data_IF_430141237002
#
_entry.id   IF_430141237002
#
_cell.length_a   1.000
_cell.length_b   1.000
_cell.length_c   1.000
_cell.angle_alpha   90.00
_cell.angle_beta   90.00
_cell.angle_gamma   90.00
#
_symmetry.space_group_name_H-M   'P 1'
#
loop_
_entity.id
_entity.type
_entity.pdbx_description
1 polymer ?
#
# COMPACT_ATOMS: atom_id res chain seq x y z
N UNK A 1 -24.62 -14.86 -10.47
CA UNK A 1 -24.21 -16.05 -8.98
C UNK A 1 -23.63 -17.31 -9.38
N UNK A 2 -22.85 -17.32 -8.04
CA UNK A 2 -22.38 -18.28 -8.04
C UNK A 2 -23.15 -19.89 -8.06
N UNK A 3 -22.83 -21.12 -8.46
CA UNK A 3 -23.62 -22.18 -8.48
C UNK A 3 -23.49 -23.09 -7.09
N UNK A 4 -22.45 -23.35 -6.71
CA UNK A 4 -21.96 -23.17 -5.23
C UNK A 4 -22.24 -22.61 -4.26
N UNK A 5 -23.67 -22.48 -4.07
CA UNK A 5 -24.08 -21.80 -2.90
C UNK A 5 -25.19 -22.84 -1.93
N UNK A 6 -25.36 -22.68 -0.90
CA UNK A 6 -26.26 -23.36 -0.26
C UNK A 6 -26.59 -22.26 1.01
N UNK A 7 -28.23 -22.27 1.41
CA UNK A 7 -29.06 -21.53 2.23
C UNK A 7 -28.96 -22.53 3.43
N UNK A 8 -28.20 -22.14 4.83
CA UNK A 8 -27.78 -22.73 5.91
C UNK A 8 -28.63 -21.98 6.90
N UNK A 9 -29.56 -23.20 7.79
CA UNK A 9 -29.74 -23.13 8.59
C UNK A 9 -29.04 -22.94 10.13
N UNK A 10 -28.56 -21.70 11.00
CA UNK A 10 -27.66 -21.75 12.08
C UNK A 10 -26.22 -21.77 11.79
N UNK A 11 -25.40 -21.83 12.84
CA UNK A 11 -23.65 -22.30 12.84
C UNK A 11 -23.46 -23.66 12.39
N UNK A 12 -24.29 -24.46 12.56
CA UNK A 12 -23.45 -25.74 12.37
C UNK A 12 -24.21 -25.73 10.74
N UNK A 13 -24.82 -25.33 10.16
CA UNK A 13 -25.07 -25.26 8.84
C UNK A 13 -24.00 -24.95 8.27
N UNK A 14 -23.44 -23.88 8.31
CA UNK A 14 -22.34 -22.85 8.10
C UNK A 14 -21.22 -23.91 8.11
N UNK A 15 -21.03 -24.28 9.13
CA UNK A 15 -19.49 -24.99 9.02
C UNK A 15 -19.72 -26.04 8.44
N UNK A 16 -20.89 -27.24 8.68
CA UNK A 16 -20.62 -28.23 7.55
C UNK A 16 -20.28 -27.56 5.99
N UNK A 17 -20.78 -26.45 5.33
CA UNK A 17 -20.93 -25.81 4.36
C UNK A 17 -19.26 -25.44 4.10
N UNK A 18 -18.45 -24.89 5.20
CA UNK A 18 -17.07 -24.22 5.04
C UNK A 18 -16.25 -25.60 4.64
N UNK A 19 -16.24 -26.26 5.81
CA UNK A 19 -15.60 -27.63 6.05
C UNK A 19 -15.75 -28.73 4.61
N UNK A 20 -16.85 -28.48 3.81
CA UNK A 20 -16.66 -29.56 2.76
C UNK A 20 -15.83 -28.63 1.54
N UNK A 21 -16.39 -27.05 1.32
CA UNK A 21 -15.74 -26.77 0.36
C UNK A 21 -13.99 -26.42 0.58
N UNK A 22 -13.78 -26.68 1.58
CA UNK A 22 -12.32 -26.46 2.36
C UNK A 22 -11.66 -27.88 1.64
N UNK A 23 -12.51 -29.14 1.38
CA UNK A 23 -11.47 -30.30 0.79
C UNK A 23 -12.05 -30.08 -0.06
N UNK A 24 -12.98 -30.06 -0.88
CA UNK A 24 -13.60 -29.91 -2.12
C UNK A 24 -13.27 -28.81 -3.10
N UNK A 25 -12.48 -27.64 -2.75
CA UNK A 25 -12.22 -26.49 -3.21
C UNK A 25 -11.30 -26.62 -4.62
N UNK A 26 -10.07 -27.87 -4.65
CA UNK A 26 -9.33 -27.97 -5.70
C UNK A 26 -10.21 -28.57 -7.04
N UNK A 27 -11.11 -28.98 -6.30
CA UNK A 27 -12.03 -29.32 -7.99
C UNK A 27 -12.55 -28.67 -9.02
N UNK A 28 -12.89 -27.35 -8.14
CA UNK A 28 -13.47 -26.10 -9.13
C UNK A 28 -12.68 -25.51 -10.37
N UNK A 29 -13.58 -24.98 -11.08
CA UNK A 29 -12.58 -24.60 -12.53
C UNK A 29 -11.64 -23.22 -12.10
N UNK A 30 -12.01 -22.89 -11.13
CA UNK A 30 -11.41 -21.64 -10.85
C UNK A 30 -10.88 -21.55 -9.16
N UNK A 31 -10.18 -20.71 -8.66
CA UNK A 31 -9.39 -20.53 -7.47
C UNK A 31 -10.34 -19.83 -6.48
N UNK A 32 -10.42 -20.28 -5.29
CA UNK A 32 -11.30 -19.79 -4.55
C UNK A 32 -10.51 -20.04 -3.09
N UNK A 33 -10.59 -18.76 -1.92
CA UNK A 33 -9.69 -18.42 -0.99
C UNK A 33 -10.42 -18.64 0.59
N UNK A 34 -11.77 -18.78 0.50
CA UNK A 34 -12.64 -19.13 1.42
C UNK A 34 -13.96 -18.87 0.93
N UNK A 35 -15.10 -18.72 1.82
CA UNK A 35 -16.11 -18.76 1.76
C UNK A 35 -17.10 -17.19 2.08
N UNK A 36 -17.75 -17.08 1.71
CA UNK A 36 -18.65 -15.60 2.41
C UNK A 36 -20.06 -16.12 2.52
N UNK A 37 -20.46 -15.53 3.96
CA UNK A 37 -21.30 -15.90 4.46
C UNK A 37 -21.91 -14.73 4.40
N UNK A 38 -23.09 -14.65 4.40
CA UNK A 38 -24.46 -13.87 4.39
C UNK A 38 -25.44 -13.58 4.73
N UNK A 39 -26.06 -12.39 5.07
CA UNK A 39 -27.80 -12.40 6.01
C UNK A 39 -28.72 -12.65 4.58
N UNK A 40 -29.69 -13.75 4.86
CA UNK A 40 -30.72 -14.21 3.68
C UNK A 40 -31.53 -13.27 3.23
N UNK A 41 -32.42 -12.89 4.62
CA UNK A 41 -32.72 -11.86 4.59
C UNK A 41 -32.55 -10.19 3.82
N UNK A 42 -33.13 -9.70 3.41
CA UNK A 42 -32.62 -8.47 2.52
C UNK A 42 -33.31 -7.22 3.48
N UNK A 43 -34.05 -7.38 4.39
CA UNK A 43 -34.53 -6.42 5.12
C UNK A 43 -33.61 -6.15 6.50
N UNK A 44 -32.72 -7.32 6.93
CA UNK A 44 -31.78 -7.44 7.96
C UNK A 44 -30.56 -7.33 7.54
N UNK A 45 -30.61 -7.26 6.20
CA UNK A 45 -29.52 -6.77 5.33
C UNK A 45 -29.54 -4.80 4.99
N UNK A 46 -30.27 -4.46 4.91
CA UNK A 46 -30.92 -2.68 5.04
C UNK A 46 -30.87 -2.54 6.55
N UNK A 47 -31.44 -3.27 7.54
CA UNK A 47 -30.52 -2.93 8.96
C UNK A 47 -29.44 -2.55 9.64
N UNK A 48 -29.18 -4.25 9.21
CA UNK A 48 -27.59 -3.95 9.32
C UNK A 48 -26.23 -3.15 8.82
N UNK A 49 -27.04 -2.61 7.45
CA UNK A 49 -26.14 -1.38 7.10
C UNK A 49 -24.99 -1.79 6.11
N UNK A 50 -23.76 -0.92 6.29
CA UNK A 50 -22.80 -0.99 5.71
C UNK A 50 -21.70 -0.25 6.42
N UNK A 51 -20.74 -0.46 6.68
CA UNK A 51 -19.59 0.46 6.65
C UNK A 51 -19.28 1.09 5.73
N UNK A 52 -17.86 2.26 6.15
CA UNK A 52 -17.32 3.08 4.68
C UNK A 52 -16.68 1.56 3.56
N UNK A 53 -16.36 0.90 4.29
CA UNK A 53 -15.08 -0.03 3.50
C UNK A 53 -16.17 -1.77 3.66
N UNK A 54 -17.21 -2.14 3.57
CA UNK A 54 -17.55 -2.98 3.72
C UNK A 54 -19.18 -3.13 4.36
N UNK A 55 -19.62 -4.09 3.76
CA UNK A 55 -21.58 -4.58 4.47
C UNK A 55 -21.23 -5.37 6.19
N UNK A 56 -22.12 -5.19 7.14
CA UNK A 56 -21.84 -5.88 8.16
C UNK A 56 -23.07 -7.09 8.51
N UNK A 57 -24.00 -7.16 7.09
CA UNK A 57 -24.56 -8.41 6.74
C UNK A 57 -23.89 -9.43 6.33
N UNK A 58 -22.61 -9.60 5.76
CA UNK A 58 -21.77 -10.26 5.21
C UNK A 58 -20.46 -10.67 6.06
N UNK A 59 -19.83 -11.72 6.37
CA UNK A 59 -18.51 -12.40 6.78
C UNK A 59 -17.31 -13.20 5.80
N UNK A 60 -16.33 -12.92 5.52
CA UNK A 60 -15.37 -13.81 4.98
C UNK A 60 -14.76 -14.73 6.17
N UNK A 61 -14.91 -15.97 5.60
CA UNK A 61 -13.85 -17.19 6.44
C UNK A 61 -13.27 -17.68 5.00
N UNK A 62 -12.13 -17.60 5.27
CA UNK A 62 -10.76 -17.48 4.64
C UNK A 62 -10.14 -19.28 5.02
N UNK A 63 -9.73 -19.78 3.82
CA UNK A 63 -8.81 -20.43 4.07
C UNK A 63 -7.81 -20.76 4.85
N UNK A 64 -7.26 -21.70 5.56
CA UNK A 64 -5.68 -21.98 5.93
C UNK A 64 -4.73 -21.43 4.84
N UNK A 65 -3.92 -20.88 4.82
CA UNK A 65 -2.95 -20.61 3.73
C UNK A 65 -2.03 -21.80 3.91
N UNK A 66 -1.83 -21.98 2.72
CA UNK A 66 -0.78 -23.07 2.64
C UNK A 66 0.78 -22.34 2.59
N UNK A 67 1.77 -23.65 3.19
CA UNK A 67 2.94 -23.28 3.50
C UNK A 67 3.58 -23.90 2.60
N UNK A 68 5.33 -22.96 2.68
CA UNK A 68 5.92 -24.02 1.43
C UNK A 68 7.45 -23.47 2.16
N UNK A 69 8.50 -24.60 2.50
CA UNK A 69 9.83 -23.89 2.68
C UNK A 69 10.66 -23.58 1.12
N UNK A 70 11.38 -22.32 1.66
CA UNK A 70 12.63 -22.03 0.37
C UNK A 70 13.36 -21.09 1.04
N UNK A 71 14.66 -21.71 0.40
CA UNK A 71 16.20 -20.81 0.43
C UNK A 71 16.04 -19.59 -0.01
N UNK A 72 16.57 -18.72 1.64
CA UNK A 72 16.93 -17.38 1.38
C UNK A 72 17.80 -17.34 0.69
N UNK A 73 17.91 -16.08 0.11
CA UNK A 73 19.02 -15.23 -0.92
C UNK A 73 19.42 -14.51 -1.02
N UNK A 74 18.74 -13.21 -0.92
CA UNK A 74 19.54 -12.02 -0.13
C UNK A 74 17.94 -11.54 0.46
N UNK A 75 18.12 -10.54 1.22
CA UNK A 75 17.44 -9.19 1.91
C UNK A 75 17.56 -7.78 1.19
N UNK A 76 16.04 -7.88 0.70
CA UNK A 76 15.91 -6.56 -0.42
C UNK A 76 15.57 -5.39 0.53
N UNK A 77 15.92 -3.89 0.32
CA UNK A 77 15.47 -3.07 1.41
C UNK A 77 14.24 -1.90 0.11
N UNK A 78 12.92 -2.17 0.34
CA UNK A 78 12.27 -0.72 -0.37
C UNK A 78 11.87 0.27 0.44
N UNK A 79 11.92 1.41 0.07
CA UNK A 79 11.54 2.60 0.57
C UNK A 79 10.20 3.06 -0.27
N UNK A 80 9.39 3.12 0.70
CA UNK A 80 8.01 3.75 0.54
C UNK A 80 7.89 5.48 0.11
N UNK A 81 6.46 5.89 -0.17
CA UNK A 81 6.44 7.24 -0.35
C UNK A 81 6.20 7.53 0.66
N UNK A 82 6.28 7.01 2.05
CA UNK A 82 6.26 8.10 3.57
C UNK A 82 7.54 7.78 4.01
N UNK A 83 8.31 7.39 3.21
CA UNK A 83 10.30 7.24 3.80
C UNK A 83 10.15 5.76 4.57
N UNK A 84 8.79 5.29 4.53
CA UNK A 84 9.06 3.76 5.38
C UNK A 84 9.79 2.98 4.84
N UNK A 85 10.80 2.33 5.34
CA UNK A 85 11.43 1.12 5.10
C UNK A 85 11.01 -0.31 5.30
N UNK A 86 11.15 -1.19 3.70
CA UNK A 86 10.55 -2.45 4.30
C UNK A 86 11.47 -3.39 3.87
N UNK A 87 11.90 -4.29 4.53
CA UNK A 87 12.43 -5.45 4.02
C UNK A 87 11.92 -6.49 3.59
N UNK A 88 12.44 -7.08 2.07
CA UNK A 88 11.57 -8.18 1.53
C UNK A 88 12.41 -8.93 1.62
N UNK A 89 12.47 -10.50 1.92
CA UNK A 89 13.21 -11.57 1.46
C UNK A 89 12.82 -12.37 0.44
N UNK A 90 14.46 -12.41 -0.39
CA UNK A 90 13.99 -12.91 -2.29
C UNK A 90 15.27 -14.38 -1.72
N UNK A 91 13.76 -15.32 -2.26
CA UNK A 91 14.25 -16.77 -2.10
C UNK A 91 14.15 -17.48 -3.04
N UNK A 92 14.27 -19.04 -3.56
CA UNK A 92 14.40 -19.41 -4.36
C UNK A 92 12.98 -19.35 -4.62
N UNK A 93 12.83 -19.36 -5.79
CA UNK A 93 10.67 -19.63 -6.13
C UNK A 93 10.34 -20.85 -6.04
N UNK A 94 9.31 -20.78 -5.34
CA UNK A 94 8.63 -21.87 -4.76
C UNK A 94 6.96 -22.06 -5.24
N UNK A 95 6.19 -22.89 -5.24
CA UNK A 95 5.37 -22.53 -5.83
C UNK A 95 3.87 -22.75 -4.42
N UNK A 96 3.40 -21.82 -4.69
CA UNK A 96 2.55 -21.50 -3.60
C UNK A 96 1.08 -20.97 -4.04
N UNK A 97 0.01 -21.84 -3.75
CA UNK A 97 -1.31 -21.55 -3.77
C UNK A 97 -1.39 -21.09 -5.35
N UNK A 98 -0.71 -22.22 -6.72
CA UNK A 98 -1.12 -21.74 -8.00
C UNK A 98 -0.20 -20.87 -8.72
N UNK A 99 0.58 -20.05 -7.88
CA UNK A 99 1.77 -18.96 -8.56
C UNK A 99 2.89 -19.60 -8.12
N UNK A 100 3.91 -19.75 -8.30
CA UNK A 100 5.01 -19.18 -7.96
C UNK A 100 5.86 -18.03 -7.76
N UNK A 101 5.94 -17.71 -6.33
CA UNK A 101 6.91 -16.87 -5.48
C UNK A 101 8.09 -16.99 -5.20
N UNK A 102 8.71 -15.83 -5.35
CA UNK A 102 10.25 -16.00 -4.65
C UNK A 102 10.49 -14.48 -3.85
N UNK A 103 9.43 -14.01 -3.39
CA UNK A 103 9.50 -12.93 -2.73
C UNK A 103 8.01 -12.77 -1.70
N UNK A 104 9.07 -12.35 -0.51
CA UNK A 104 7.96 -12.17 0.64
C UNK A 104 8.05 -10.64 1.47
N UNK A 105 7.61 -10.26 2.00
CA UNK A 105 7.58 -9.24 3.14
C UNK A 105 7.98 -9.91 4.35
N UNK A 106 9.34 -8.85 4.86
CA UNK A 106 9.39 -8.80 6.58
C UNK A 106 9.04 -7.97 7.51
N UNK A 107 7.87 -7.19 7.06
CA UNK A 107 7.44 -5.99 7.67
C UNK A 107 8.55 -4.83 7.85
N UNK A 108 8.79 -5.33 9.01
CA UNK A 108 9.99 -4.06 10.09
C UNK A 108 11.64 -4.77 10.43
N UNK A 109 12.26 -4.13 11.00
CA UNK A 109 13.49 -4.54 11.47
C UNK A 109 13.54 -5.51 12.68
N UNK A 110 12.16 -5.50 13.27
CA UNK A 110 11.66 -6.19 14.48
C UNK A 110 11.13 -7.72 14.08
N UNK A 111 10.69 -7.83 13.00
CA UNK A 111 10.08 -9.16 12.27
C UNK A 111 11.79 -9.65 12.25
N UNK A 112 12.59 -9.20 11.46
CA UNK A 112 13.90 -9.96 10.85
C UNK A 112 14.33 -10.19 12.81
N UNK A 113 14.47 -9.26 13.43
CA UNK A 113 14.95 -9.72 14.63
C UNK A 113 14.59 -10.92 15.53
N UNK A 114 13.14 -10.81 15.45
CA UNK A 114 12.19 -11.92 16.10
C UNK A 114 12.42 -13.74 15.46
N UNK A 115 12.38 -13.79 13.82
CA UNK A 115 12.99 -14.82 13.16
C UNK A 115 14.26 -15.03 13.23
N UNK A 116 14.89 -14.04 13.80
CA UNK A 116 16.26 -14.39 14.36
C UNK A 116 16.85 -14.95 12.83
N UNK A 117 16.96 -14.14 11.36
CA UNK A 117 16.71 -14.38 9.99
C UNK A 117 18.85 -13.94 9.91
N UNK A 118 18.70 -15.60 9.51
CA UNK A 118 20.55 -15.13 8.80
C UNK A 118 20.51 -15.40 7.24
N UNK A 119 21.50 -14.97 6.09
CA UNK A 119 21.49 -15.21 5.10
C UNK A 119 21.31 -17.10 4.48
N UNK A 120 21.29 -17.52 3.50
CA UNK A 120 20.93 -18.79 3.53
C UNK A 120 20.57 -19.77 4.38
N UNK A 121 19.28 -18.94 4.96
CA UNK A 121 18.67 -19.77 5.80
C UNK A 121 16.99 -20.51 4.86
N UNK A 122 16.93 -21.90 5.67
CA UNK A 122 15.53 -22.40 4.47
C UNK A 122 14.32 -21.45 6.18
N UNK A 123 13.48 -20.52 5.18
CA UNK A 123 12.69 -19.76 5.62
C UNK A 123 10.79 -20.56 5.00
N UNK A 124 10.28 -20.85 5.85
CA UNK A 124 8.35 -21.46 5.48
C UNK A 124 8.20 -19.64 5.17
N UNK A 125 7.25 -19.49 4.27
CA UNK A 125 6.45 -18.59 3.57
C UNK A 125 5.43 -19.33 2.81
N UNK A 126 4.32 -18.23 3.42
CA UNK A 126 3.08 -18.41 3.10
C UNK A 126 2.60 -17.34 2.52
N UNK A 127 1.32 -17.21 1.81
CA UNK A 127 0.21 -15.82 0.99
C UNK A 127 -0.88 -15.31 2.44
N UNK A 128 -0.44 -14.34 2.79
CA UNK A 128 -1.29 -13.90 3.92
C UNK A 128 -2.90 -13.45 2.95
N UNK A 129 -3.89 -14.01 3.27
CA UNK A 129 -4.92 -13.77 2.40
C UNK A 129 -5.07 -14.25 0.79
N UNK A 130 -4.02 -15.11 0.48
CA UNK A 130 -3.70 -16.09 -0.33
C UNK A 130 -3.32 -14.59 -1.58
N UNK A 131 -2.64 -13.93 -1.18
CA UNK A 131 -2.43 -12.49 -1.95
C UNK A 131 -0.81 -12.20 -1.91
N UNK A 132 -0.78 -12.02 -0.21
CA UNK A 132 0.68 -11.04 0.29
C UNK A 132 1.68 -12.29 0.63
N UNK A 133 2.68 -12.41 0.33
CA UNK A 133 3.54 -13.52 0.86
C UNK A 133 4.33 -12.82 1.68
N UNK A 134 4.29 -14.02 2.34
CA UNK A 134 5.21 -13.21 4.19
C UNK A 134 5.80 -14.45 4.79
N UNK A 135 6.89 -14.15 5.07
CA UNK A 135 7.85 -15.07 6.01
C UNK A 135 7.11 -15.40 7.64
N UNK A 136 7.01 -17.06 7.77
CA UNK A 136 6.12 -17.39 8.85
C UNK A 136 7.16 -17.32 10.05
N UNK A 137 8.02 -18.61 9.49
CA UNK A 137 9.05 -19.14 10.42
C UNK A 137 10.36 -19.80 9.83
N UNK A 138 11.71 -19.55 10.19
CA UNK A 138 13.34 -20.25 9.82
C UNK A 138 12.93 -21.40 10.65
N UNK A 139 13.71 -22.39 9.72
CA UNK A 139 13.59 -23.90 9.93
C UNK A 139 14.97 -23.81 10.43
N UNK A 140 16.06 -23.63 12.04
CA UNK A 140 16.85 -23.40 12.32
C UNK A 140 18.12 -24.70 12.29
N UNK A 141 17.10 -25.74 11.82
CA UNK A 141 18.19 -26.91 12.15
C UNK A 141 18.45 -26.96 10.61
N UNK A 142 18.26 -26.18 9.10
CA UNK A 142 18.16 -26.67 8.12
C UNK A 142 19.43 -25.18 7.83
N UNK A 143 19.78 -24.35 8.84
CA UNK A 143 20.89 -23.13 8.55
C UNK A 143 21.87 -23.95 8.75
N UNK A 144 22.96 -23.17 7.21
CA UNK A 144 23.72 -23.02 7.21
C UNK A 144 24.95 -23.07 7.74
N UNK A 145 25.92 -23.82 8.11
CA UNK A 145 26.59 -23.43 9.14
C UNK A 145 27.62 -21.67 8.41
N UNK A 146 28.24 -21.16 9.66
CA UNK A 146 28.68 -19.98 9.09
C UNK A 146 27.86 -18.88 8.59
N UNK A 147 26.49 -19.21 8.65
CA UNK A 147 25.55 -18.09 7.92
C UNK A 147 25.36 -16.96 8.78
N UNK A 148 25.29 -15.82 8.08
CA UNK A 148 25.29 -14.22 8.85
C UNK A 148 23.91 -13.58 9.32
N UNK A 149 23.98 -13.46 10.71
CA UNK A 149 22.72 -12.73 10.44
C UNK A 149 22.07 -11.24 9.65
N UNK A 150 21.09 -11.14 9.05
CA UNK A 150 20.56 -10.07 8.50
C UNK A 150 20.00 -9.06 9.61
N UNK A 151 20.21 -7.99 8.66
CA UNK A 151 19.64 -6.67 9.84
C UNK A 151 19.21 -5.62 8.59
N UNK A 152 18.62 -4.55 8.69
CA UNK A 152 18.26 -3.35 7.97
C UNK A 152 19.49 -2.66 7.68
N UNK A 153 19.85 -1.70 6.75
CA UNK A 153 21.04 -1.34 6.45
C UNK A 153 20.68 0.24 7.63
N UNK A 154 22.25 1.22 7.82
CA UNK A 154 22.11 2.33 8.49
C UNK A 154 21.53 3.31 7.44
N UNK A 155 21.75 2.83 6.38
CA UNK A 155 21.55 4.14 5.15
C UNK A 155 20.31 3.62 4.58
N UNK A 156 19.47 4.57 3.96
CA UNK A 156 18.69 4.80 2.93
C UNK A 156 19.64 3.98 1.37
N UNK A 157 18.97 2.90 1.11
CA UNK A 157 19.63 2.29 -0.52
C UNK A 157 19.16 3.12 -1.88
N UNK A 158 18.15 4.27 -1.23
CA UNK A 158 17.88 4.81 -2.76
C UNK A 158 18.80 6.51 -2.73
N UNK A 159 18.70 7.05 -1.23
CA UNK A 159 19.26 8.23 -1.48
C UNK A 159 20.92 8.14 -0.12
N UNK A 160 21.29 7.29 0.11
CA UNK A 160 22.37 7.54 1.15
C UNK A 160 22.20 7.82 2.64
N UNK A 161 20.96 8.22 2.67
CA UNK A 161 20.81 9.63 4.11
C UNK A 161 20.55 8.40 5.13
N UNK A 162 20.96 8.29 6.49
CA UNK A 162 20.75 7.99 7.37
C UNK A 162 19.89 7.60 7.54
N UNK A 163 19.09 6.39 8.33
CA UNK A 163 17.74 5.76 8.88
C UNK A 163 17.70 6.31 9.62
N UNK A 164 16.38 6.30 10.27
CA UNK A 164 15.88 6.90 11.61
C UNK A 164 14.78 6.20 11.77
N UNK A 165 14.70 5.93 13.15
CA UNK A 165 13.41 4.86 14.05
C UNK A 165 12.99 5.82 15.06
N UNK A 166 12.04 6.10 15.67
CA UNK A 166 11.56 6.59 16.51
C UNK A 166 10.91 5.37 17.13
N UNK A 167 11.15 5.39 18.62
CA UNK A 167 10.95 4.39 20.07
C UNK A 167 9.35 4.03 19.82
N UNK A 168 8.91 5.28 19.42
CA UNK A 168 7.11 4.48 19.41
C UNK A 168 6.32 3.78 17.96
N UNK A 169 7.59 3.62 17.20
CA UNK A 169 7.13 2.93 15.95
C UNK A 169 7.89 1.82 15.53
N UNK A 170 7.43 0.87 14.99
CA UNK A 170 7.86 0.08 14.66
C UNK A 170 8.79 -0.07 13.09
N UNK A 171 8.67 1.40 12.59
CA UNK A 171 8.87 1.65 11.30
C UNK A 171 10.44 2.11 11.62
N UNK A 172 11.00 1.76 10.61
CA UNK A 172 12.37 2.24 10.36
C UNK A 172 12.33 3.28 9.28
N UNK A 173 13.03 4.56 9.03
CA UNK A 173 12.61 5.77 7.60
C UNK A 173 13.70 6.12 7.50
N UNK A 174 13.50 6.56 6.11
CA UNK A 174 14.16 7.50 5.41
C UNK A 174 13.20 8.83 5.63
N UNK A 175 14.02 10.07 6.23
CA UNK A 175 13.54 11.58 6.30
C UNK A 175 13.80 12.26 5.41
N UNK A 176 14.70 11.98 4.38
CA UNK A 176 15.25 13.11 3.37
C UNK A 176 14.09 13.07 2.39
N UNK A 177 13.42 14.43 2.42
CA UNK A 177 12.62 15.35 1.37
C UNK A 177 12.78 14.81 0.13
N UNK A 178 14.13 15.09 -0.44
CA UNK A 178 14.37 15.12 -1.59
C UNK A 178 14.96 13.37 -2.04
N UNK A 179 14.52 12.39 -1.68
CA UNK A 179 14.76 10.94 -1.63
C UNK A 179 13.91 10.75 -2.86
N UNK A 180 14.54 9.76 -4.09
CA UNK A 180 13.85 9.17 -5.32
C UNK A 180 12.96 8.29 -5.15
N UNK A 181 12.89 7.65 -4.36
CA UNK A 181 12.04 6.66 -3.85
C UNK A 181 10.38 7.58 -3.31
N UNK A 182 10.85 8.31 -2.09
CA UNK A 182 9.83 8.56 -1.82
C UNK A 182 9.15 9.29 -2.79
N UNK A 183 9.76 10.29 -3.95
CA UNK A 183 9.39 11.24 -4.54
C UNK A 183 8.24 10.20 -5.93
N UNK A 184 9.10 9.51 -6.22
CA UNK A 184 8.47 8.46 -7.16
C UNK A 184 7.41 7.41 -6.68
N UNK A 185 7.21 7.11 -5.09
CA UNK A 185 6.00 6.26 -4.24
C UNK A 185 4.86 7.90 -4.51
N UNK A 186 5.10 8.90 -4.04
CA UNK A 186 4.21 10.23 -3.89
C UNK A 186 3.77 10.74 -5.42
N UNK A 187 4.40 10.38 -6.26
CA UNK A 187 3.88 11.04 -7.87
C UNK A 187 2.80 9.71 -8.02
N UNK A 188 3.41 8.41 -7.46
CA UNK A 188 2.15 6.86 -7.98
C UNK A 188 1.46 7.37 -7.06
N UNK A 189 1.12 7.70 -6.29
CA UNK A 189 0.16 7.59 -5.50
C UNK A 189 -0.79 8.86 -5.34
N UNK A 190 -0.55 10.13 -5.92
CA UNK A 190 -0.76 11.17 -6.73
C UNK A 190 -1.64 10.73 -7.77
N UNK A 191 -1.16 10.11 -8.98
CA UNK A 191 -1.70 9.91 -10.37
C UNK A 191 -3.12 8.69 -10.33
N UNK A 192 -2.54 8.00 -8.97
CA UNK A 192 -3.91 6.71 -8.63
C UNK A 192 -5.08 6.79 -8.46
N UNK A 193 -5.64 5.70 -9.20
CA UNK A 193 -7.30 6.29 -9.07
C UNK A 193 -8.03 6.72 -7.88
N UNK A 194 -7.89 6.52 -7.05
CA UNK A 194 -8.53 6.60 -5.62
C UNK A 194 -7.92 8.60 -5.64
N UNK A 195 -6.93 8.87 -5.98
CA UNK A 195 -6.53 10.09 -5.75
C UNK A 195 -6.73 11.19 -7.41
N UNK A 196 -5.56 11.34 -7.83
CA UNK A 196 -5.87 12.57 -8.73
C UNK A 196 -6.35 11.87 -10.54
N UNK A 197 -6.60 10.49 -10.14
CA UNK A 197 -6.47 9.25 -11.22
C UNK A 197 -6.11 9.92 -13.04
N UNK A 198 -5.18 10.21 -13.38
CA UNK A 198 -3.98 10.37 -14.15
C UNK A 198 -4.20 8.83 -14.88
N UNK A 199 -4.57 9.37 -16.00
CA UNK A 199 -4.77 7.52 -16.70
C UNK A 199 -3.19 8.09 -17.91
N UNK A 200 -2.43 6.90 -17.79
CA UNK A 200 -0.95 6.68 -19.18
C UNK A 200 0.05 7.16 -18.08
N UNK A 201 0.09 7.58 -17.00
CA UNK A 201 1.16 7.86 -15.73
C UNK A 201 1.43 6.49 -15.26
N UNK A 202 2.24 5.39 -15.90
CA UNK A 202 2.65 4.16 -14.91
C UNK A 202 3.43 4.57 -14.41
N UNK A 203 3.94 3.26 -13.19
CA UNK A 203 5.52 2.88 -12.50
C UNK A 203 6.89 3.63 -13.46
N UNK A 204 6.75 2.42 -14.82
CA UNK A 204 8.15 3.09 -15.42
C UNK A 204 8.44 4.39 -16.26
N UNK A 205 7.02 4.98 -16.44
CA UNK A 205 7.00 6.16 -16.79
C UNK A 205 7.93 7.48 -15.70
N UNK A 206 7.21 7.31 -14.96
CA UNK A 206 7.56 8.06 -13.39
C UNK A 206 9.12 7.51 -12.91
N UNK A 207 9.35 6.32 -12.92
CA UNK A 207 11.06 6.02 -12.71
C UNK A 207 11.77 7.12 -13.96
N UNK A 208 11.21 6.90 -14.88
CA UNK A 208 12.40 7.79 -16.32
C UNK A 208 12.31 9.42 -15.71
N UNK A 209 10.77 9.84 -15.12
CA UNK A 209 10.85 11.36 -14.81
C UNK A 209 11.39 12.02 -14.07
N UNK A 210 11.57 10.75 -13.09
CA UNK A 210 12.36 11.05 -11.61
C UNK A 210 13.81 10.58 -11.90
N UNK A 211 14.27 9.73 -12.72
CA UNK A 211 15.70 9.31 -12.93
C UNK A 211 16.29 10.62 -14.30
N UNK A 212 15.55 11.55 -15.03
CA UNK A 212 16.07 12.06 -15.80
C UNK A 212 16.24 13.24 -15.22
N UNK A 213 15.40 13.68 -14.15
CA UNK A 213 15.01 15.11 -13.31
C UNK A 213 14.14 15.85 -13.83
N UNK A 214 12.87 15.86 -14.67
CA UNK A 214 12.26 16.16 -15.05
C UNK A 214 10.79 16.38 -14.20
N UNK A 215 11.19 15.58 -13.56
CA UNK A 215 10.07 15.80 -12.11
C UNK A 215 10.78 15.59 -10.59
N UNK A 216 10.16 16.98 -10.12
CA UNK A 216 11.28 16.93 -8.76
C UNK A 216 10.13 17.08 -7.77
N UNK A 217 8.89 17.18 -7.75
CA UNK A 217 7.69 17.63 -7.48
C UNK A 217 6.45 17.27 -7.30
N UNK A 218 5.32 17.13 -6.96
CA UNK A 218 4.13 16.33 -7.96
C UNK A 218 3.97 17.44 -8.60
N UNK A 219 4.08 19.02 -8.17
CA UNK A 219 3.57 20.26 -9.60
C UNK A 219 4.53 20.04 -10.64
N UNK A 220 5.77 19.57 -10.29
CA UNK A 220 6.16 19.41 -11.89
C UNK A 220 5.43 18.55 -12.72
N UNK A 221 5.03 17.98 -12.55
CA UNK A 221 3.77 17.08 -13.09
C UNK A 221 2.94 17.79 -14.62
N UNK A 222 2.64 18.75 -14.03
CA UNK A 222 1.81 19.87 -14.84
C UNK A 222 2.39 20.74 -15.49
N UNK A 223 3.73 20.65 -15.89
CA UNK A 223 4.73 21.48 -16.88
C UNK A 223 5.52 21.00 -17.51
N UNK A 224 4.70 19.43 -17.64
CA UNK A 224 5.15 18.78 -18.62
C UNK A 224 4.51 19.05 -20.23
N UNK A 225 4.97 19.25 -20.99
CA UNK A 225 4.54 19.37 -22.45
C UNK A 225 4.47 18.05 -23.04
N UNK A 226 3.37 17.89 -23.92
CA UNK A 226 3.43 16.64 -24.84
C UNK A 226 5.28 16.68 -25.91
N UNK A 227 5.79 17.27 -26.36
CA UNK A 227 7.29 17.65 -27.01
C UNK A 227 7.43 16.48 -25.92
N UNK A 228 8.20 16.86 -25.21
CA UNK A 228 9.23 16.65 -23.74
C UNK A 228 8.76 15.20 -23.98
N UNK A 229 7.59 15.07 -23.18
CA UNK A 229 6.72 13.41 -22.91
C UNK A 229 7.09 12.56 -24.32
N UNK A 230 6.86 12.85 -25.35
CA UNK A 230 7.18 12.32 -26.52
C UNK A 230 8.88 11.40 -27.21
N UNK A 231 9.51 12.51 -26.26
CA UNK A 231 11.47 11.92 -26.47
C UNK A 231 11.30 10.94 -25.39
N UNK A 232 10.47 10.96 -24.56
CA UNK A 232 10.42 9.80 -23.54
C UNK A 232 10.26 8.02 -24.08
N UNK A 233 11.20 6.95 -23.52
CA UNK A 233 11.12 5.59 -24.11
C UNK A 233 9.45 5.38 -23.58
N UNK A 234 9.36 4.47 -25.15
CA UNK A 234 7.63 4.10 -25.32
C UNK A 234 7.06 4.75 -25.12
N UNK A 235 6.70 6.04 -25.20
CA UNK A 235 6.08 7.39 -25.82
C UNK A 235 5.93 8.30 -26.82
N UNK A 236 4.93 7.43 -27.81
CA UNK A 236 4.79 8.37 -28.91
C UNK A 236 3.96 9.74 -28.79
N UNK A 237 3.74 10.24 -29.65
CA UNK A 237 3.05 11.56 -29.90
C UNK A 237 1.67 11.98 -29.32
N UNK A 238 0.82 10.92 -29.97
CA UNK A 238 -0.38 10.19 -29.48
C UNK A 238 -0.34 10.20 -27.98
N UNK A 239 0.60 9.58 -27.35
CA UNK A 239 0.11 8.77 -25.61
C UNK A 239 0.50 10.40 -25.35
N UNK A 240 1.76 10.89 -25.05
CA UNK A 240 2.11 11.90 -25.05
C UNK A 240 1.12 13.20 -24.54
N UNK A 241 0.06 13.22 -25.94
CA UNK A 241 -0.73 14.49 -25.54
C UNK A 241 -1.55 13.83 -24.90
N UNK A 242 -2.11 12.38 -25.22
CA UNK A 242 -3.03 12.10 -24.33
C UNK A 242 -3.08 12.08 -22.63
N UNK A 243 -1.45 12.13 -22.17
CA UNK A 243 -1.51 12.15 -21.03
C UNK A 243 -1.34 13.07 -20.28
N UNK A 244 -0.84 14.60 -21.46
CA UNK A 244 -1.00 16.34 -21.02
C UNK A 244 -2.61 16.54 -20.47
N UNK A 245 -3.43 15.55 -21.62
CA UNK A 245 -5.14 15.99 -21.58
C UNK A 245 -5.49 16.00 -20.15
N UNK A 246 -4.90 14.40 -19.83
CA UNK A 246 -5.42 13.62 -18.57
C UNK A 246 -4.72 14.62 -17.39
N UNK A 247 -3.85 15.08 -17.34
CA UNK A 247 -2.65 16.00 -16.09
C UNK A 247 -4.23 17.42 -16.43
N UNK A 248 -4.51 18.01 -17.24
CA UNK A 248 -5.44 18.85 -17.48
C UNK A 248 -6.74 18.29 -16.59
N UNK A 249 -7.45 17.23 -17.04
CA UNK A 249 -8.70 16.85 -16.44
C UNK A 249 -8.21 16.32 -15.28
N UNK A 250 -7.02 16.02 -14.42
CA UNK A 250 -7.00 15.42 -13.10
C UNK A 250 -7.32 16.74 -12.19
N UNK A 251 -6.81 18.09 -12.43
CA UNK A 251 -6.73 19.58 -11.81
C UNK A 251 -8.79 19.52 -11.46
N UNK A 252 -9.17 19.00 -11.79
CA UNK A 252 -10.78 19.05 -11.94
C UNK A 252 -11.27 18.05 -10.65
N UNK A 253 -10.49 17.42 -9.80
CA UNK A 253 -10.90 16.36 -8.92
C UNK A 253 -10.99 17.26 -8.02
N UNK A 254 -12.09 16.44 -6.97
CA UNK A 254 -12.36 17.48 -5.84
C UNK A 254 -11.48 17.35 -5.04
N UNK A 255 -11.21 18.43 -3.90
CA UNK A 255 -10.49 18.48 -3.18
C UNK A 255 -10.07 17.54 -1.96
N UNK A 256 -11.12 16.68 -1.44
CA UNK A 256 -10.62 15.74 -0.79
C UNK A 256 -10.05 14.28 -1.24
N UNK A 257 -10.12 14.39 -2.77
CA UNK A 257 -9.19 13.53 -3.61
C UNK A 257 -7.60 13.66 -4.03
N UNK A 258 -7.63 15.39 -3.84
CA UNK A 258 -5.94 16.13 -4.18
C UNK A 258 -5.63 15.82 -2.65
N UNK A 259 -6.24 16.06 -1.63
CA UNK A 259 -5.87 16.18 -0.08
C UNK A 259 -5.15 14.55 -0.04
N UNK A 260 -5.81 13.71 -0.14
CA UNK A 260 -5.86 12.60 0.05
C UNK A 260 -4.28 11.92 -0.88
N UNK A 261 -4.52 12.77 -2.26
CA UNK A 261 -2.92 12.78 -3.22
C UNK A 261 -2.19 13.10 -2.90
N UNK A 262 -2.43 13.99 -1.94
CA UNK A 262 -1.21 14.90 -0.63
C UNK A 262 0.17 13.51 -0.04
N UNK A 263 -0.64 12.43 0.26
CA UNK A 263 0.28 11.07 0.74
C UNK A 263 0.66 11.83 2.09
N UNK A 264 -0.62 12.74 2.74
CA UNK A 264 -0.47 12.80 4.33
C UNK A 264 -0.26 11.92 4.85
N UNK A 265 0.89 11.31 5.94
CA UNK A 265 0.63 10.55 7.10
C UNK A 265 -0.89 10.50 7.76
N UNK A 266 -1.29 9.25 8.21
CA UNK A 266 -2.74 9.06 8.87
C UNK A 266 -3.81 9.53 7.78
N UNK A 267 -3.89 10.18 7.01
CA UNK A 267 -4.92 11.04 6.24
C UNK A 267 -4.99 9.76 4.83
N UNK A 268 -5.66 8.72 5.10
CA UNK A 268 -6.59 8.08 4.13
C UNK A 268 -7.82 8.74 3.76
N UNK A 269 -8.35 8.00 2.35
CA UNK A 269 -9.44 8.68 1.40
C UNK A 269 -10.38 8.62 2.47
N UNK A 270 -10.90 7.90 3.63
CA UNK A 270 -12.39 8.53 4.67
C UNK A 270 -11.55 10.12 5.59
N UNK A 271 -10.67 10.19 5.91
CA UNK A 271 -10.26 10.95 6.47
C UNK A 271 -10.19 12.28 6.08
N UNK A 272 -9.52 11.88 4.41
CA UNK A 272 -9.59 13.17 3.59
C UNK A 272 -10.71 13.80 3.17
N UNK A 273 -11.47 13.01 2.86
CA UNK A 273 -12.82 13.07 2.79
C UNK A 273 -14.06 13.75 4.14
N UNK A 274 -13.43 13.82 5.39
CA UNK A 274 -14.16 14.49 6.75
C UNK A 274 -13.44 15.79 6.96
N UNK A 275 -11.84 15.76 6.19
CA UNK A 275 -11.47 17.09 6.27
C UNK A 275 -11.68 17.62 5.20
N UNK A 276 -12.35 17.48 3.83
CA UNK A 276 -12.78 18.37 3.35
C UNK A 276 -13.77 18.81 2.85
N UNK A 277 -14.70 18.22 4.07
CA UNK A 277 -15.97 18.84 4.16
C UNK A 277 -15.75 19.38 5.82
N UNK A 278 -15.02 19.91 6.37
CA UNK A 278 -14.83 20.49 7.13
C UNK A 278 -14.03 21.94 7.00
N UNK A 279 -13.00 21.45 5.96
CA UNK A 279 -11.98 22.19 5.45
C UNK A 279 -12.07 22.43 4.19
N UNK A 280 -12.60 23.84 3.41
CA UNK A 280 -13.00 23.91 2.00
C UNK A 280 -11.84 23.83 0.74
N UNK A 281 -10.88 24.05 1.61
CA UNK A 281 -9.62 24.92 0.56
C UNK A 281 -8.41 24.47 1.64
N UNK A 282 -6.81 23.85 0.47
CA UNK A 282 -5.66 23.77 1.39
C UNK A 282 -5.24 24.91 2.53
N UNK A 283 -6.01 26.28 1.80
CA UNK A 283 -5.66 27.55 3.12
C UNK A 283 -6.38 27.47 4.72
N UNK A 284 -7.29 27.34 4.00
CA UNK A 284 -8.44 27.05 5.62
C UNK A 284 -7.83 25.94 6.33
N UNK A 285 -7.77 24.83 5.72
CA UNK A 285 -6.99 23.49 6.53
C UNK A 285 -5.48 24.09 7.16
N UNK A 286 -4.97 24.97 6.13
CA UNK A 286 -3.17 25.04 7.08
C UNK A 286 -3.62 26.12 8.03
N UNK A 287 -4.74 27.02 8.47
CA UNK A 287 -4.63 27.56 8.90
C UNK A 287 -5.81 27.03 10.24
N UNK A 288 -6.45 26.14 10.00
CA UNK A 288 -7.01 25.50 11.40
C UNK A 288 -6.56 25.13 12.52
N UNK A 289 -7.28 25.32 13.58
CA UNK A 289 -6.44 24.78 15.13
C UNK A 289 -6.46 23.57 15.24
N UNK A 290 -5.89 22.47 15.93
CA UNK A 290 -5.16 21.63 16.45
C UNK A 290 -6.41 20.70 16.77
N UNK A 291 -6.84 21.28 17.82
CA UNK A 291 -7.84 21.20 18.36
C UNK A 291 -9.79 20.84 17.95
N UNK A 292 -9.14 22.02 16.73
CA UNK A 292 -10.59 21.67 15.88
C UNK A 292 -10.75 20.71 14.55
N UNK A 293 -9.78 20.34 14.60
CA UNK A 293 -9.20 19.50 13.67
C UNK A 293 -9.21 18.01 14.30
N UNK A 294 -8.80 18.03 15.36
CA UNK A 294 -9.17 16.63 16.31
C UNK A 294 -10.57 16.59 17.15
N UNK A 295 -11.26 17.18 16.96
CA UNK A 295 -12.83 17.33 17.22
C UNK A 295 -13.71 16.29 16.08
N UNK A 296 -13.04 16.12 14.86
CA UNK A 296 -13.84 16.25 13.79
C UNK A 296 -14.14 14.61 13.92
N UNK A 297 -15.21 14.22 13.68
CA UNK A 297 -15.25 12.66 13.77
C UNK A 297 -14.85 11.43 12.88
N UNK A 298 -14.05 10.82 13.90
CA UNK A 298 -13.17 9.64 13.06
C UNK A 298 -11.19 10.80 12.73
N UNK A 299 -11.43 11.80 13.33
CA UNK A 299 -9.75 12.32 13.20
C UNK A 299 -9.65 12.23 14.81
N UNK A 300 -8.35 11.55 15.23
CA UNK A 300 -8.18 11.76 16.22
C UNK A 300 -6.55 12.92 16.39
N UNK A 301 -6.15 13.22 17.45
CA UNK A 301 -5.20 14.21 17.93
C UNK A 301 -3.50 13.21 16.80
N UNK A 302 -3.27 12.31 16.67
CA UNK A 302 -2.38 11.41 15.69
C UNK A 302 -2.51 12.30 14.03
N UNK A 303 -3.75 12.44 13.62
CA UNK A 303 -4.23 12.99 12.43
C UNK A 303 -3.92 14.36 12.24
N UNK A 304 -4.42 15.06 13.49
CA UNK A 304 -4.29 16.49 13.45
C UNK A 304 -2.09 16.52 13.68
N UNK A 305 -1.64 16.01 14.75
CA UNK A 305 -0.51 16.58 14.56
C UNK A 305 0.36 15.98 13.45
N UNK A 306 -0.03 14.83 12.35
CA UNK A 306 0.25 14.76 11.61
C UNK A 306 -0.07 15.55 10.42
N UNK A 307 -0.83 16.43 10.73
CA UNK A 307 -0.82 17.62 9.09
C UNK A 307 0.08 18.78 9.78
N UNK A 308 -0.03 18.92 11.25
CA UNK A 308 1.12 20.18 11.49
C UNK A 308 2.05 20.13 11.35
N UNK A 309 2.43 18.47 11.68
CA UNK A 309 4.46 18.15 11.14
C UNK A 309 4.42 18.42 9.22
N UNK A 310 2.78 17.65 8.74
CA UNK A 310 3.21 18.30 7.30
C UNK A 310 3.61 19.75 6.67
N UNK A 311 2.64 20.76 7.31
CA UNK A 311 2.36 22.09 6.79
C UNK A 311 3.57 22.84 7.27
N UNK A 312 4.38 22.28 8.82
CA UNK A 312 5.54 22.56 9.09
C UNK A 312 6.66 22.40 8.73
N UNK A 313 7.13 21.63 7.17
CA UNK A 313 7.47 21.45 6.35
C UNK A 313 7.84 22.35 5.15
N UNK A 314 8.87 23.43 4.69
CA UNK A 314 8.70 24.68 4.02
C UNK A 314 8.63 23.96 2.31
N UNK A 315 9.30 22.62 2.51
CA UNK A 315 8.76 21.93 0.88
C UNK A 315 7.25 21.84 0.63
N UNK A 316 6.74 21.18 1.61
CA UNK A 316 5.39 21.09 1.64
C UNK A 316 4.71 22.28 1.34
N UNK A 317 4.68 23.33 1.83
CA UNK A 317 3.88 24.77 1.85
C UNK A 317 4.47 25.50 0.31
N UNK A 318 5.77 25.07 -0.08
CA UNK A 318 6.05 25.68 -1.47
C UNK A 318 5.21 24.47 -2.40
N UNK A 319 4.89 23.11 -1.96
CA UNK A 319 4.26 22.22 -3.23
C UNK A 319 3.02 23.10 -3.23
N UNK A 320 2.31 23.38 -2.25
CA UNK A 320 0.67 24.22 -2.28
C UNK A 320 0.60 25.48 -3.02
N UNK A 321 1.66 26.14 -2.65
CA UNK A 321 1.99 27.14 -3.76
C UNK A 321 2.09 26.72 -5.47
N UNK A 322 2.72 25.65 -5.55
CA UNK A 322 3.17 25.58 -6.39
C UNK A 322 1.46 25.19 -7.40
N UNK A 323 0.94 24.50 -6.66
CA UNK A 323 -0.10 23.35 -7.12
C UNK A 323 -1.48 24.08 -7.40
#
# INVERSE_FOLDING_TARGET
VNPNRELCDGLNGIERFCDRWEQQRHQLPYATDGVVVKLNDLRLQDEAGTTQKAPRWAIALKYPAEEAPSKLLKLVVQVGRTGAVTPVAEFEPVALAGTSVSRATLHNADRIAELDLHLGDTVVVRKAGEIIPEVVRVLPELRPKGAVPLDLPDHCPECGSTLVRDDSEAATRCINSSCPAILRGGLRHWVSKGALDVDGLGSKLIEQLVERGLVRSIADLYRLDAALLASLERMGEKSAANLVAALEQSKQQPWHRQLYGLGIRHIGEVNAKALAAAYTSSASLATAEPEGIAALHGIGPEISSSLQQWHANPSNTRLLEDL
#
